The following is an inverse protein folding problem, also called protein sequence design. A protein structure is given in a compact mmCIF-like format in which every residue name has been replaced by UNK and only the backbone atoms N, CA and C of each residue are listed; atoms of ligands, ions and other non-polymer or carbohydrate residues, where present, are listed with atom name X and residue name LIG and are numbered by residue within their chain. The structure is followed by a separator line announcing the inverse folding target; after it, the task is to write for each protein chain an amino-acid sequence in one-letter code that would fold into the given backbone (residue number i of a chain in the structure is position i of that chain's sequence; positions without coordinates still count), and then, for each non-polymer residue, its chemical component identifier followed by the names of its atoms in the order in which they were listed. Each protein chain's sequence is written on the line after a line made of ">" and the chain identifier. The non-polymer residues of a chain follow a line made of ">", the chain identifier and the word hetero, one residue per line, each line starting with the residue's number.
data_IF_546209289887
#
_entry.id   IF_546209289887
#
_cell.length_a   1.000
_cell.length_b   1.000
_cell.length_c   1.000
_cell.angle_alpha   90.00
_cell.angle_beta   90.00
_cell.angle_gamma   90.00
#
_symmetry.space_group_name_H-M   'P 1'
#
loop_
_entity.id
_entity.type
_entity.pdbx_description
1 polymer ?
#
# COMPACT_ATOMS: atom_id res chain seq x y z
N UNK A 1 -11.89 25.17 -19.55
CA UNK A 1 -11.52 25.95 -18.30
C UNK A 1 -9.97 25.27 -17.86
N UNK A 2 -10.00 24.07 -18.11
CA UNK A 2 -8.32 23.92 -17.80
C UNK A 2 -7.71 24.38 -17.52
N UNK A 3 -7.54 25.46 -18.77
CA UNK A 3 -5.73 26.59 -19.18
C UNK A 3 -5.82 27.50 -17.97
N UNK A 4 -6.76 27.60 -17.38
CA UNK A 4 -6.62 28.56 -16.39
C UNK A 4 -6.74 28.33 -14.59
N UNK A 5 -6.49 26.88 -14.22
CA UNK A 5 -6.74 26.11 -13.20
C UNK A 5 -4.87 26.07 -12.96
N UNK A 6 -4.22 25.59 -13.91
CA UNK A 6 -3.19 25.23 -14.55
C UNK A 6 -1.78 26.47 -14.21
N UNK A 7 -2.43 27.87 -14.52
CA UNK A 7 -1.49 28.90 -14.12
C UNK A 7 -2.18 29.31 -13.34
N UNK A 8 -2.78 29.04 -12.18
CA UNK A 8 -3.00 29.63 -10.94
C UNK A 8 -2.58 29.92 -9.92
N UNK A 9 -1.85 28.93 -9.58
CA UNK A 9 -0.16 29.11 -8.49
C UNK A 9 0.97 29.90 -9.30
N UNK A 10 1.34 29.92 -10.61
CA UNK A 10 2.12 30.86 -10.91
C UNK A 10 1.59 32.33 -11.23
N UNK A 11 0.42 32.36 -11.23
CA UNK A 11 -0.09 33.49 -10.95
C UNK A 11 -0.55 34.65 -9.68
N UNK A 12 -0.86 33.64 -8.83
CA UNK A 12 -0.69 33.51 -7.22
C UNK A 12 0.33 34.12 -6.96
N UNK A 13 1.95 33.53 -6.91
CA UNK A 13 3.25 33.64 -6.66
C UNK A 13 3.36 34.59 -7.05
N UNK A 14 3.09 35.39 -8.30
CA UNK A 14 3.68 36.68 -8.63
C UNK A 14 2.35 37.55 -8.43
N UNK A 15 1.66 37.78 -7.59
CA UNK A 15 0.59 38.54 -6.74
C UNK A 15 1.54 39.02 -5.88
N UNK A 16 1.64 40.56 -5.87
CA UNK A 16 2.08 41.57 -4.84
C UNK A 16 1.16 42.13 -3.62
N UNK A 17 0.00 41.67 -2.66
CA UNK A 17 0.94 41.31 -1.60
C UNK A 17 0.36 39.65 -1.87
N UNK A 18 1.72 39.01 -1.72
CA UNK A 18 1.91 37.33 -1.73
C UNK A 18 1.01 36.89 -1.01
N UNK A 19 -0.55 36.38 -1.58
CA UNK A 19 -1.29 35.63 -0.58
C UNK A 19 -1.04 34.13 -0.53
N UNK A 20 -0.31 33.80 0.53
CA UNK A 20 0.22 32.54 1.14
C UNK A 20 -0.59 31.18 0.92
N UNK A 21 -2.15 31.78 1.32
CA UNK A 21 -3.35 30.60 1.87
C UNK A 21 -3.51 30.59 0.11
N UNK A 22 -3.87 31.32 -0.71
CA UNK A 22 -4.72 30.98 -2.52
C UNK A 22 -3.46 30.22 -3.11
N UNK A 23 -1.99 30.59 -2.80
CA UNK A 23 -0.75 29.91 -3.53
C UNK A 23 -1.01 28.70 -3.17
N UNK A 24 -0.91 28.05 -1.98
CA UNK A 24 -1.02 26.58 -0.67
C UNK A 24 -2.58 26.07 -1.40
N UNK A 25 -3.74 26.68 -1.80
CA UNK A 25 -4.80 26.08 -1.96
C UNK A 25 -4.34 25.71 -3.64
N UNK A 26 -4.53 26.70 -4.63
CA UNK A 26 -3.91 26.38 -5.76
C UNK A 26 -2.98 25.36 -6.06
N UNK A 27 -1.46 24.91 -5.33
CA UNK A 27 -1.25 23.88 -5.56
C UNK A 27 -1.26 22.59 -5.17
N UNK A 28 -2.02 22.78 -3.52
CA UNK A 28 -3.09 21.83 -3.12
C UNK A 28 -4.16 20.83 -4.60
N UNK A 29 -4.67 21.80 -5.10
CA UNK A 29 -5.84 21.87 -6.10
C UNK A 29 -5.50 21.39 -7.17
N UNK A 30 -4.09 21.50 -7.53
CA UNK A 30 -3.69 21.10 -8.82
C UNK A 30 -3.03 19.54 -8.48
N UNK A 31 -3.00 19.02 -7.07
CA UNK A 31 -2.06 17.94 -7.06
C UNK A 31 -3.12 17.00 -6.49
N UNK A 32 -4.41 17.56 -6.22
CA UNK A 32 -5.68 17.30 -6.30
C UNK A 32 -6.59 16.49 -7.66
N UNK A 33 -6.28 17.72 -8.17
CA UNK A 33 -7.08 17.25 -9.06
C UNK A 33 -6.42 16.18 -10.85
N UNK A 34 -5.57 15.93 -9.63
CA UNK A 34 -4.99 14.59 -11.01
C UNK A 34 -5.67 13.30 -10.69
N UNK A 35 -6.62 13.25 -10.22
CA UNK A 35 -7.95 12.43 -10.24
C UNK A 35 -9.27 12.37 -11.32
N UNK A 36 -9.94 13.83 -11.51
CA UNK A 36 -10.38 13.61 -12.41
C UNK A 36 -10.83 14.92 -13.58
N UNK A 37 -9.73 16.05 -13.78
CA UNK A 37 -9.40 16.57 -14.77
C UNK A 37 -7.73 16.76 -15.44
N UNK A 38 -7.94 17.20 -16.88
CA UNK A 38 -7.24 16.38 -17.63
C UNK A 38 -5.99 16.09 -17.32
N UNK A 39 -5.26 14.70 -17.93
CA UNK A 39 -4.30 14.24 -17.60
C UNK A 39 -3.08 14.64 -16.86
N UNK A 40 -2.66 15.67 -16.78
CA UNK A 40 -1.87 16.10 -16.15
C UNK A 40 -1.76 17.69 -16.48
N UNK A 41 -1.59 18.58 -15.24
CA UNK A 41 -1.27 19.73 -15.79
C UNK A 41 -0.03 20.02 -16.73
N UNK A 42 -0.02 20.91 -17.32
CA UNK A 42 1.09 21.07 -18.31
C UNK A 42 2.48 21.03 -17.44
N UNK A 43 3.49 19.94 -17.87
CA UNK A 43 4.66 19.87 -17.27
C UNK A 43 5.64 21.37 -16.37
N UNK A 44 5.47 22.13 -17.54
CA UNK A 44 6.25 23.47 -17.35
C UNK A 44 5.96 24.14 -16.45
N UNK A 45 4.38 24.44 -15.88
CA UNK A 45 3.89 24.95 -15.37
C UNK A 45 4.15 24.57 -13.75
N UNK A 46 3.93 23.32 -13.56
CA UNK A 46 4.05 22.18 -12.61
C UNK A 46 5.79 23.00 -12.06
N UNK A 47 6.31 22.66 -12.70
CA UNK A 47 7.95 23.15 -12.23
C UNK A 47 7.98 24.59 -12.15
N UNK A 48 7.87 25.47 -12.76
CA UNK A 48 7.99 26.64 -12.79
C UNK A 48 7.07 27.12 -11.19
N UNK A 49 6.02 26.67 -10.33
CA UNK A 49 5.25 27.07 -9.72
C UNK A 49 6.18 26.55 -8.47
N UNK A 50 6.41 25.26 -8.44
CA UNK A 50 7.84 24.86 -7.39
C UNK A 50 8.64 25.68 -7.41
N UNK A 51 9.66 25.73 -8.23
CA UNK A 51 10.71 26.59 -8.33
C UNK A 51 10.64 27.65 -7.41
N UNK A 52 9.84 28.68 -7.64
CA UNK A 52 9.61 30.17 -7.08
C UNK A 52 8.82 29.87 -5.58
N UNK A 53 8.24 28.42 -5.61
CA UNK A 53 8.01 28.01 -4.11
C UNK A 53 9.22 27.78 -3.38
N UNK A 54 10.16 26.94 -4.06
CA UNK A 54 11.72 27.05 -3.19
C UNK A 54 12.55 28.52 -2.65
N UNK A 55 12.28 28.93 -4.06
CA UNK A 55 12.95 30.47 -3.59
C UNK A 55 12.30 31.09 -2.24
N UNK A 56 10.60 30.89 -2.23
CA UNK A 56 10.43 31.62 -1.10
C UNK A 56 9.85 30.33 -0.05
N UNK A 57 10.93 29.52 0.24
CA UNK A 57 10.75 28.11 1.18
C UNK A 57 10.52 28.81 2.40
N UNK A 58 11.46 29.28 2.88
CA UNK A 58 11.29 29.93 4.68
C UNK A 58 10.27 30.93 4.53
N UNK A 59 9.68 31.82 3.77
CA UNK A 59 7.99 32.38 3.52
C UNK A 59 6.64 31.33 3.93
N UNK A 60 7.29 30.00 4.30
CA UNK A 60 5.91 29.37 4.38
C UNK A 60 5.84 28.96 5.88
N UNK A 61 4.80 29.68 6.79
CA UNK A 61 4.91 29.16 8.04
C UNK A 61 4.22 27.83 8.45
N UNK A 62 4.26 27.15 7.56
CA UNK A 62 3.33 25.50 7.14
C UNK A 62 4.06 24.66 7.04
N UNK A 63 4.35 24.18 8.20
CA UNK A 63 5.46 22.45 8.44
C UNK A 63 4.99 21.62 7.61
N UNK A 64 3.83 20.96 6.83
CA UNK A 64 3.49 19.99 6.11
C UNK A 64 3.08 20.56 4.94
N UNK A 65 3.10 21.83 4.43
CA UNK A 65 3.61 22.40 3.26
C UNK A 65 5.16 22.51 2.77
N UNK A 66 6.20 23.12 3.35
CA UNK A 66 7.30 22.80 3.51
C UNK A 66 7.97 21.42 3.03
N UNK A 67 7.45 20.37 4.27
CA UNK A 67 7.34 19.15 3.76
C UNK A 67 6.63 18.67 1.91
N UNK A 68 5.53 18.81 1.98
CA UNK A 68 5.29 18.37 0.75
C UNK A 68 5.63 18.71 -0.49
N UNK A 69 6.17 20.47 -0.37
CA UNK A 69 7.18 21.00 -1.54
C UNK A 69 8.70 20.69 -1.71
N UNK A 70 9.07 19.64 -0.90
CA UNK A 70 10.65 19.14 -0.86
C UNK A 70 10.03 17.93 -1.11
N UNK A 71 9.56 17.27 -0.95
CA UNK A 71 9.01 15.65 -1.87
C UNK A 71 8.52 15.72 -3.17
N UNK A 72 7.75 16.91 -3.23
CA UNK A 72 7.60 17.66 -4.91
C UNK A 72 8.66 17.50 -6.13
N UNK A 73 9.29 18.34 -5.12
CA UNK A 73 10.66 18.92 -5.81
C UNK A 73 11.88 18.16 -5.93
N UNK A 74 11.68 16.98 -5.03
CA UNK A 74 13.01 15.99 -5.51
C UNK A 74 12.37 15.06 -6.81
N UNK A 75 11.11 14.96 -7.01
CA UNK A 75 10.61 14.48 -8.09
C UNK A 75 10.87 15.00 -9.80
N UNK A 76 11.54 16.19 -9.32
CA UNK A 76 12.14 17.39 -10.52
C UNK A 76 13.52 17.11 -10.72
N UNK A 77 14.28 16.38 -11.67
CA UNK A 77 15.52 16.68 -11.86
C UNK A 77 16.67 18.14 -11.70
N UNK A 78 15.52 19.06 -11.93
CA UNK A 78 16.47 20.30 -12.10
C UNK A 78 16.17 21.36 -10.73
N UNK A 79 14.97 21.10 -9.76
CA UNK A 79 14.80 21.26 -8.21
C UNK A 79 15.87 20.32 -7.35
N UNK A 80 15.70 19.42 -7.57
CA UNK A 80 16.27 18.29 -6.59
C UNK A 80 17.23 18.50 -5.82
N UNK A 81 18.59 19.39 -6.05
CA UNK A 81 19.87 19.82 -5.42
C UNK A 81 19.28 21.41 -4.74
N UNK A 82 18.41 21.99 -5.19
CA UNK A 82 18.27 23.24 -4.30
C UNK A 82 17.13 22.16 -3.13
N UNK A 83 16.39 21.54 -3.66
CA UNK A 83 15.53 21.14 -2.52
C UNK A 83 16.23 20.20 -1.33
N UNK A 84 17.11 19.69 -1.80
CA UNK A 84 17.85 18.59 -0.82
C UNK A 84 18.69 19.65 0.22
N UNK A 85 19.60 20.84 -0.36
CA UNK A 85 20.01 21.47 0.20
C UNK A 85 18.88 22.43 1.28
N UNK A 86 17.38 22.17 0.98
CA UNK A 86 16.70 22.25 2.00
C UNK A 86 16.30 22.02 3.27
N UNK A 87 16.52 20.68 2.59
CA UNK A 87 16.24 19.52 3.41
C UNK A 87 17.46 19.29 4.63
N UNK A 88 18.29 19.06 4.36
CA UNK A 88 19.49 19.02 4.72
C UNK A 88 19.46 20.42 6.12
N UNK A 89 19.42 21.62 6.18
CA UNK A 89 19.13 22.62 6.83
C UNK A 89 17.90 22.98 7.89
N UNK A 90 16.72 22.06 7.54
CA UNK A 90 15.54 21.59 7.95
C UNK A 90 15.81 20.80 9.29
N UNK A 91 16.80 19.51 8.49
CA UNK A 91 17.15 18.39 9.43
C UNK A 91 18.31 18.84 10.32
N UNK A 92 18.80 19.65 10.33
CA UNK A 92 19.88 20.83 11.02
C UNK A 92 19.62 21.29 12.13
N UNK A 93 18.29 22.23 11.73
CA UNK A 93 16.61 22.94 12.49
C UNK A 93 16.48 21.63 13.84
N UNK A 94 16.06 20.67 13.19
CA UNK A 94 15.13 19.81 13.64
C UNK A 94 14.26 19.96 13.34
N UNK A 95 13.58 19.91 12.48
CA UNK A 95 12.35 20.64 11.52
C UNK A 95 12.06 19.05 10.66
N UNK A 96 13.19 18.29 10.15
CA UNK A 96 12.72 17.33 9.21
C UNK A 96 11.93 16.49 9.36
N UNK A 97 10.75 16.14 8.54
CA UNK A 97 10.02 15.09 8.79
C UNK A 97 10.55 14.13 7.72
N UNK A 98 11.00 12.70 8.55
CA UNK A 98 11.73 11.47 7.67
C UNK A 98 11.32 11.32 6.40
N UNK A 99 9.78 11.03 6.02
CA UNK A 99 9.01 11.07 4.75
C UNK A 99 9.60 11.74 3.75
N UNK A 100 10.39 12.97 3.64
CA UNK A 100 10.96 13.41 2.51
C UNK A 100 12.23 13.06 2.27
N UNK A 101 13.09 12.08 3.35
CA UNK A 101 14.29 11.72 2.67
C UNK A 101 13.85 10.28 1.73
N UNK A 102 12.48 9.47 1.60
CA UNK A 102 12.56 8.62 0.96
C UNK A 102 12.46 8.71 -0.57
N UNK A 103 11.82 9.94 -0.06
CA UNK A 103 12.44 10.52 -2.11
C UNK A 103 13.16 11.04 -2.66
N UNK A 104 14.62 11.29 -2.37
CA UNK A 104 15.71 11.48 -2.66
C UNK A 104 16.72 10.67 -2.48
N UNK A 105 16.43 9.14 -1.36
CA UNK A 105 16.84 8.17 -1.31
C UNK A 105 17.37 7.40 -3.14
N UNK A 106 16.81 7.44 -3.94
CA UNK A 106 17.05 6.37 -5.24
C UNK A 106 17.84 7.88 -5.81
N UNK A 107 18.25 8.68 -5.96
CA UNK A 107 19.24 9.97 -6.07
C UNK A 107 20.13 10.04 -5.48
N UNK A 108 20.80 10.38 -4.28
CA UNK A 108 21.67 10.03 -3.20
C UNK A 108 21.51 9.43 -2.16
N UNK A 109 21.86 8.24 -2.62
CA UNK A 109 21.25 6.91 -1.66
C UNK A 109 22.33 7.17 -0.11
N UNK A 110 23.62 7.15 -0.93
CA UNK A 110 25.07 7.63 1.01
C UNK A 110 24.83 9.01 1.19
N UNK A 111 24.46 9.88 0.47
CA UNK A 111 24.09 11.02 1.17
C UNK A 111 23.11 11.21 2.21
N UNK A 112 21.70 10.32 2.16
CA UNK A 112 20.45 10.06 2.59
C UNK A 112 21.07 9.19 3.97
N UNK A 113 21.06 8.47 3.61
CA UNK A 113 21.91 7.46 4.65
C UNK A 113 22.56 8.28 5.34
N UNK A 114 23.63 8.31 5.33
CA UNK A 114 24.58 9.22 6.08
C UNK A 114 23.88 10.30 6.99
N UNK A 115 23.02 11.07 6.16
CA UNK A 115 22.29 12.23 7.30
C UNK A 115 21.45 11.65 7.93
N UNK A 116 21.05 10.39 7.65
CA UNK A 116 19.75 10.11 8.74
C UNK A 116 20.73 9.56 10.09
N UNK A 117 21.55 8.65 9.72
CA UNK A 117 22.40 7.98 10.87
C UNK A 117 22.94 9.17 11.23
N UNK A 118 23.46 10.21 11.43
CA UNK A 118 24.35 11.40 12.12
C UNK A 118 22.51 12.07 12.83
N UNK A 119 21.98 12.50 12.55
CA UNK A 119 20.66 13.40 12.37
C UNK A 119 19.69 12.36 13.08
N UNK A 120 19.66 11.45 13.06
CA UNK A 120 18.31 10.66 13.70
C UNK A 120 17.33 10.79 14.68
N UNK A 121 18.25 11.86 15.75
CA UNK A 121 17.53 12.13 16.89
C UNK A 121 16.55 13.99 16.96
N UNK A 122 17.41 13.82 15.75
CA UNK A 122 16.74 15.83 14.94
C UNK A 122 15.78 15.37 14.00
N UNK A 123 15.35 13.91 13.27
CA UNK A 123 14.22 13.94 12.63
C UNK A 123 13.19 13.35 12.96
N UNK A 124 11.47 14.23 13.04
CA UNK A 124 10.70 13.41 13.41
C UNK A 124 10.30 12.43 12.47
N UNK A 125 10.13 10.89 13.02
CA UNK A 125 9.74 10.07 12.15
C UNK A 125 8.16 9.94 11.98
N UNK A 126 7.47 9.10 10.96
CA UNK A 126 6.47 8.89 10.88
C UNK A 126 5.76 7.37 11.34
N UNK A 127 6.62 6.72 11.00
CA UNK A 127 6.43 4.88 11.61
C UNK A 127 7.45 4.48 12.63
N UNK A 128 7.69 5.41 13.63
CA UNK A 128 8.19 5.51 14.77
C UNK A 128 9.91 5.03 14.64
N UNK A 129 10.46 5.13 13.38
CA UNK A 129 11.72 5.22 13.00
C UNK A 129 12.14 6.13 12.22
N UNK A 130 13.47 7.20 11.38
CA UNK A 130 13.20 7.68 10.52
C UNK A 130 14.31 6.46 9.50
N UNK A 131 14.59 5.20 10.08
CA UNK A 131 15.42 4.42 9.25
C UNK A 131 14.26 3.50 8.50
N UNK A 132 13.03 2.85 9.62
CA UNK A 132 11.72 2.84 8.80
C UNK A 132 11.03 3.35 7.51
N UNK A 133 10.58 4.74 8.29
CA UNK A 133 10.68 5.72 6.74
C UNK A 133 11.16 5.81 5.51
N UNK A 134 12.85 5.39 5.71
CA UNK A 134 13.65 5.48 4.71
C UNK A 134 13.67 4.09 3.56
N UNK A 135 12.79 3.11 4.16
CA UNK A 135 12.96 1.90 3.65
C UNK A 135 11.11 1.84 2.88
N UNK A 136 10.30 2.62 3.57
CA UNK A 136 9.22 2.84 2.58
C UNK A 136 9.29 2.73 0.92
N UNK A 137 8.47 2.46 0.44
CA UNK A 137 8.30 3.23 -0.50
C UNK A 137 7.98 4.56 -1.07
N UNK A 138 8.05 5.29 -1.37
CA UNK A 138 7.24 6.48 -2.12
C UNK A 138 6.29 6.18 -2.56
N UNK A 139 5.61 5.02 -3.19
CA UNK A 139 4.23 4.89 -3.74
C UNK A 139 4.26 5.96 -5.10
N UNK A 140 4.41 6.07 -6.15
CA UNK A 140 3.81 6.75 -7.20
C UNK A 140 4.69 6.21 -8.32
N UNK A 141 5.83 5.76 -8.35
CA UNK A 141 7.15 5.28 -9.73
C UNK A 141 5.94 4.57 -10.17
N UNK A 142 5.97 4.87 -11.53
CA UNK A 142 5.49 3.81 -12.94
C UNK A 142 6.67 2.85 -13.37
N UNK A 143 8.15 2.95 -13.02
CA UNK A 143 9.02 1.76 -12.95
C UNK A 143 9.20 1.79 -12.03
N UNK A 144 9.68 -0.04 -11.98
CA UNK A 144 10.28 -0.87 -10.67
C UNK A 144 11.36 -0.19 -10.24
N UNK A 145 12.05 0.15 -8.93
CA UNK A 145 12.86 0.53 -8.36
C UNK A 145 14.43 -0.12 -8.90
N UNK A 146 15.66 0.66 -8.57
CA UNK A 146 16.74 0.19 -9.25
C UNK A 146 17.35 -1.65 -8.46
N UNK A 147 17.76 -2.60 -8.75
CA UNK A 147 18.40 -3.73 -7.18
C UNK A 147 18.96 -2.91 -6.43
N UNK A 148 19.82 -1.72 -6.49
CA UNK A 148 20.66 -1.30 -5.61
C UNK A 148 19.40 -0.62 -4.25
N UNK A 149 18.55 0.09 -4.80
CA UNK A 149 17.88 0.76 -3.60
C UNK A 149 16.83 -0.09 -3.01
N UNK A 150 16.31 -1.29 -4.14
CA UNK A 150 15.88 -2.48 -2.97
C UNK A 150 17.08 -3.31 -2.20
N UNK A 151 18.10 -3.61 -2.71
CA UNK A 151 18.80 -4.09 -1.48
C UNK A 151 19.16 -3.25 -0.45
N UNK A 152 19.30 -1.38 -0.76
CA UNK A 152 19.47 -0.98 0.46
C UNK A 152 17.64 -0.99 1.31
N UNK A 153 16.86 -0.83 0.89
CA UNK A 153 15.47 -0.74 1.52
C UNK A 153 15.46 -2.12 2.10
N UNK A 154 15.53 -3.25 1.27
CA UNK A 154 15.26 -4.95 2.39
C UNK A 154 16.64 -4.54 3.66
N UNK A 155 18.18 -3.95 3.19
CA UNK A 155 18.91 -4.02 4.54
C UNK A 155 18.79 -3.19 5.58
N UNK A 156 17.54 -1.69 5.35
CA UNK A 156 17.17 -1.13 6.69
C UNK A 156 16.11 -1.93 7.25
N UNK A 157 15.07 -2.48 6.40
CA UNK A 157 13.93 -3.56 7.08
C UNK A 157 14.45 -4.38 7.98
N UNK A 158 15.60 -5.08 7.67
CA UNK A 158 16.02 -6.36 8.28
C UNK A 158 16.88 -5.52 9.71
N UNK A 159 17.71 -4.73 9.51
CA UNK A 159 18.00 -3.80 11.01
C UNK A 159 16.77 -3.77 11.57
N UNK A 160 15.86 -2.80 11.01
CA UNK A 160 14.97 -2.31 11.88
C UNK A 160 14.05 -3.80 12.72
N UNK A 161 13.87 -5.02 12.00
CA UNK A 161 13.64 -5.72 12.56
C UNK A 161 14.54 -6.94 13.54
N UNK A 162 15.97 -6.79 13.11
CA UNK A 162 16.62 -7.06 14.26
C UNK A 162 16.41 -6.51 15.54
N UNK A 163 16.54 -5.01 15.25
CA UNK A 163 16.44 -4.14 16.69
C UNK A 163 15.43 -4.56 17.43
N UNK A 164 14.10 -4.41 16.84
CA UNK A 164 12.81 -4.18 17.80
C UNK A 164 11.65 -5.75 17.17
N UNK A 165 12.07 -6.49 16.54
CA UNK A 165 11.41 -7.68 16.07
C UNK A 165 9.79 -7.35 14.86
N UNK A 166 9.08 -7.70 14.57
CA UNK A 166 7.93 -7.56 13.94
C UNK A 166 6.85 -6.63 14.23
N UNK A 167 6.52 -5.61 14.01
CA UNK A 167 5.44 -5.15 14.45
C UNK A 167 4.48 -4.30 13.12
N UNK A 168 3.50 -3.56 13.33
CA UNK A 168 2.32 -3.02 12.54
C UNK A 168 3.18 -2.63 11.22
N UNK A 169 4.22 -1.72 11.74
CA UNK A 169 4.55 -0.47 10.73
C UNK A 169 5.76 -0.88 10.03
N UNK A 170 6.45 -2.22 10.70
CA UNK A 170 7.29 -2.73 9.55
C UNK A 170 6.30 -3.59 8.82
N UNK A 171 5.10 -4.22 9.21
CA UNK A 171 4.43 -4.77 8.20
C UNK A 171 3.83 -4.06 7.06
N UNK A 172 3.36 -2.58 7.04
CA UNK A 172 3.15 -1.75 5.97
C UNK A 172 3.99 -1.83 5.60
N UNK A 173 4.72 -1.07 6.00
CA UNK A 173 6.29 -1.31 4.83
C UNK A 173 6.48 -2.33 4.25
N UNK A 174 6.90 -3.97 4.48
CA UNK A 174 6.49 -4.63 3.40
C UNK A 174 5.38 -4.89 2.38
N UNK A 175 4.33 -4.55 3.23
CA UNK A 175 3.07 -4.32 2.25
C UNK A 175 3.08 -3.77 1.24
N UNK A 176 4.01 -2.22 1.17
CA UNK A 176 4.38 -1.30 0.33
C UNK A 176 5.43 -1.46 -0.73
N UNK A 177 6.44 -2.48 -0.11
CA UNK A 177 7.33 -3.04 -1.10
C UNK A 177 6.39 -4.00 -2.40
N UNK A 178 5.61 -4.89 -1.58
CA UNK A 178 4.56 -5.57 -2.78
C UNK A 178 4.15 -4.89 -4.15
N UNK A 179 3.64 -3.73 -3.51
CA UNK A 179 3.12 -2.52 -4.66
C UNK A 179 4.00 -2.24 -5.63
N UNK A 180 5.35 -1.99 -5.22
CA UNK A 180 6.73 -0.96 -5.51
C UNK A 180 7.56 -2.37 -6.48
N UNK A 181 8.12 -3.19 -6.21
CA UNK A 181 9.10 -4.16 -6.58
C UNK A 181 8.96 -5.10 -7.69
N UNK A 182 9.06 -5.35 -8.83
CA UNK A 182 8.99 -6.68 -9.86
C UNK A 182 8.99 -7.87 -9.06
N UNK A 183 8.34 -8.96 -9.31
CA UNK A 183 7.98 -10.34 -9.03
C UNK A 183 9.68 -10.71 -8.84
N UNK A 184 10.00 -10.99 -9.88
CA UNK A 184 11.79 -11.12 -9.38
C UNK A 184 12.20 -10.50 -8.56
N UNK A 185 11.94 -9.47 -8.11
CA UNK A 185 13.02 -8.91 -7.26
C UNK A 185 12.23 -8.98 -5.69
N UNK A 186 10.87 -9.47 -5.31
CA UNK A 186 10.51 -9.91 -4.20
C UNK A 186 10.92 -11.23 -3.78
N UNK A 187 11.38 -12.06 -4.85
CA UNK A 187 11.72 -13.73 -4.33
C UNK A 187 13.60 -13.15 -3.87
N UNK A 188 14.22 -12.45 -5.24
CA UNK A 188 15.35 -12.29 -5.14
C UNK A 188 15.94 -11.75 -3.92
N UNK A 189 15.35 -10.63 -3.51
CA UNK A 189 15.54 -9.82 -2.48
C UNK A 189 15.07 -10.55 -0.90
N UNK A 190 14.02 -11.39 -0.83
CA UNK A 190 13.56 -12.10 -0.26
C UNK A 190 12.95 -11.42 1.16
N UNK A 191 11.92 -10.57 0.03
CA UNK A 191 10.75 -9.95 0.81
C UNK A 191 9.30 -10.88 0.76
N UNK A 192 9.35 -12.15 0.04
CA UNK A 192 8.19 -12.58 0.40
C UNK A 192 8.79 -13.77 1.88
N UNK A 193 9.92 -14.15 1.74
CA UNK A 193 10.38 -14.67 3.53
C UNK A 193 10.07 -13.70 4.46
N UNK A 194 10.57 -12.60 4.32
CA UNK A 194 10.23 -11.41 5.28
C UNK A 194 8.50 -11.37 5.67
N UNK A 195 7.59 -11.36 4.81
CA UNK A 195 6.53 -11.40 4.83
C UNK A 195 5.73 -12.77 5.61
N UNK A 196 6.49 -14.02 5.27
CA UNK A 196 6.18 -15.24 5.67
C UNK A 196 6.49 -15.62 7.32
N UNK A 197 8.28 -14.66 7.50
CA UNK A 197 8.17 -14.52 8.66
C UNK A 197 7.19 -13.40 9.69
N UNK A 198 6.95 -12.24 9.30
CA UNK A 198 6.04 -11.67 9.76
C UNK A 198 4.62 -11.90 9.82
N UNK A 199 4.06 -12.88 9.28
CA UNK A 199 2.74 -13.94 9.28
C UNK A 199 2.88 -14.46 10.44
N UNK A 200 3.76 -15.23 10.40
CA UNK A 200 4.23 -16.45 11.78
C UNK A 200 4.35 -15.67 13.25
N UNK A 201 4.97 -14.32 13.18
CA UNK A 201 5.13 -13.55 13.79
C UNK A 201 4.06 -13.35 15.20
N UNK A 202 3.06 -12.47 14.93
CA UNK A 202 2.01 -12.38 15.62
C UNK A 202 0.72 -11.48 14.63
N UNK A 203 -0.28 -11.14 15.27
CA UNK A 203 -1.14 -10.40 15.01
C UNK A 203 -0.57 -8.72 14.31
N UNK A 204 0.50 -8.57 14.56
CA UNK A 204 1.04 -7.29 13.62
C UNK A 204 1.17 -7.51 12.21
N UNK A 205 0.82 -8.73 11.75
CA UNK A 205 1.00 -9.11 10.08
C UNK A 205 -0.47 -8.55 9.70
N UNK A 206 -1.48 -8.34 10.28
CA UNK A 206 -2.74 -7.66 9.83
C UNK A 206 -2.84 -7.20 8.16
N UNK A 207 -1.78 -6.13 8.15
CA UNK A 207 -1.68 -5.49 6.76
C UNK A 207 -1.48 -6.14 5.38
N UNK A 208 -0.72 -7.65 5.94
CA UNK A 208 -0.08 -8.16 5.11
C UNK A 208 -1.25 -9.44 4.29
N UNK A 209 -2.47 -9.17 5.66
CA UNK A 209 -3.83 -9.64 5.10
C UNK A 209 -3.98 -9.26 3.55
N UNK A 210 -4.63 -7.80 3.28
CA UNK A 210 -4.65 -7.50 2.25
C UNK A 210 -4.24 -7.90 0.82
N UNK A 211 -2.48 -7.81 0.89
CA UNK A 211 -1.79 -8.31 -0.12
C UNK A 211 -2.25 -9.87 -0.27
N UNK A 212 -2.37 -10.80 0.71
CA UNK A 212 -2.91 -12.18 0.76
C UNK A 212 -4.11 -12.55 -0.01
N UNK A 213 -4.90 -11.17 0.40
CA UNK A 213 -6.81 -11.58 0.11
C UNK A 213 -6.51 -10.89 -1.56
N UNK A 214 -5.37 -10.52 -1.96
CA UNK A 214 -5.60 -9.21 -3.09
C UNK A 214 -7.18 -8.61 -3.51
N UNK A 215 -7.57 -7.47 -3.40
CA UNK A 215 -8.56 -7.08 -4.13
C UNK A 215 -9.08 -6.63 -5.25
N UNK A 216 -8.04 -6.26 -5.79
CA UNK A 216 -7.61 -5.87 -7.23
C UNK A 216 -7.11 -6.72 -7.85
N UNK A 217 -7.12 -7.34 -8.83
CA UNK A 217 -6.49 -8.94 -9.20
C UNK A 217 -6.55 -8.62 -10.87
N UNK A 218 -5.30 -7.15 -11.20
CA UNK A 218 -5.27 -6.79 -12.14
C UNK A 218 -4.22 -6.70 -12.75
N UNK A 219 -2.70 -7.33 -11.77
CA UNK A 219 -1.60 -6.81 -11.34
C UNK A 219 -0.91 -8.52 -11.85
N UNK A 220 -0.07 -8.26 -12.98
CA UNK A 220 0.78 -9.71 -13.28
C UNK A 220 1.49 -11.15 -12.65
N UNK A 221 0.77 -11.88 -13.52
CA UNK A 221 0.82 -12.86 -13.11
C UNK A 221 1.82 -13.38 -11.64
N UNK A 222 2.93 -13.40 -11.69
CA UNK A 222 3.94 -13.15 -10.83
C UNK A 222 3.42 -12.76 -9.41
N UNK A 223 2.42 -11.80 -9.03
CA UNK A 223 1.87 -11.12 -8.01
C UNK A 223 1.56 -12.02 -7.77
N UNK A 224 0.03 -12.50 -7.90
CA UNK A 224 -0.74 -13.46 -8.05
C UNK A 224 -0.36 -14.67 -7.18
N UNK A 225 1.11 -15.42 -7.75
CA UNK A 225 1.83 -16.57 -6.83
C UNK A 225 2.56 -16.34 -5.43
N UNK A 226 2.81 -14.56 -5.30
CA UNK A 226 3.25 -14.14 -4.11
C UNK A 226 1.91 -14.57 -3.53
N UNK A 227 0.97 -13.45 -3.43
CA UNK A 227 -0.54 -13.15 -2.99
C UNK A 227 -1.07 -14.68 -2.36
N UNK A 228 -0.96 -15.58 -3.49
CA UNK A 228 -1.09 -17.51 -3.16
C UNK A 228 -0.40 -18.06 -1.96
N UNK A 229 0.82 -17.49 -2.05
CA UNK A 229 1.72 -18.22 -1.36
C UNK A 229 1.03 -17.60 0.36
N UNK A 230 1.48 -16.32 0.46
CA UNK A 230 1.02 -15.39 1.36
C UNK A 230 -0.05 -16.05 2.45
N UNK A 231 -1.20 -16.29 1.28
CA UNK A 231 -2.50 -16.21 2.26
C UNK A 231 -2.61 -18.03 2.57
N UNK A 232 -1.54 -18.92 1.59
CA UNK A 232 -1.30 -20.18 2.26
C UNK A 232 -0.69 -20.22 3.73
N UNK A 233 0.62 -19.39 3.54
CA UNK A 233 0.88 -19.04 4.72
C UNK A 233 0.08 -18.84 6.36
N UNK A 234 -0.71 -17.58 5.93
CA UNK A 234 -1.64 -17.42 6.71
C UNK A 234 -2.47 -18.97 7.61
N UNK A 235 -3.20 -19.55 5.99
CA UNK A 235 -3.80 -20.88 6.53
C UNK A 235 -2.67 -21.80 7.39
N UNK A 236 -1.68 -22.21 7.15
CA UNK A 236 -1.13 -22.80 7.11
C UNK A 236 0.23 -22.07 9.05
N UNK A 237 0.33 -21.21 8.67
CA UNK A 237 1.42 -20.82 9.85
C UNK A 237 0.48 -19.37 10.79
N UNK A 238 -0.20 -18.88 10.32
CA UNK A 238 -0.60 -17.40 11.10
C UNK A 238 -1.35 -17.94 12.16
N UNK A 239 -0.63 -17.26 13.49
CA UNK A 239 -0.81 -17.37 14.82
C UNK A 239 -2.08 -17.00 15.34
N UNK A 240 -3.10 -15.69 14.55
CA UNK A 240 -4.31 -15.19 15.00
C UNK A 240 -5.08 -15.75 14.97
N UNK A 241 -5.86 -16.59 14.74
CA UNK A 241 -7.46 -17.12 14.14
C UNK A 241 -8.11 -16.40 13.71
N UNK A 242 -8.49 -14.75 13.99
CA UNK A 242 -9.20 -14.02 13.39
C UNK A 242 -8.45 -12.95 12.33
N UNK A 243 -7.39 -13.37 12.23
CA UNK A 243 -6.83 -12.69 10.71
C UNK A 243 -6.59 -13.93 9.67
N UNK A 244 -6.75 -15.09 9.86
CA UNK A 244 -6.75 -16.28 9.28
C UNK A 244 -8.64 -16.27 8.51
N UNK A 245 -9.69 -16.32 9.27
CA UNK A 245 -10.75 -15.68 9.13
C UNK A 245 -11.25 -14.74 8.20
N UNK A 246 -10.35 -13.26 8.50
CA UNK A 246 -10.24 -12.34 7.20
C UNK A 246 -9.84 -12.30 6.33
N UNK A 247 -8.54 -12.85 6.04
CA UNK A 247 -8.13 -13.88 5.11
C UNK A 247 -8.70 -14.25 3.93
N UNK A 248 -9.54 -15.59 4.88
CA UNK A 248 -10.51 -16.10 4.00
C UNK A 248 -11.27 -15.61 3.47
N UNK A 249 -12.01 -14.25 4.48
CA UNK A 249 -13.50 -13.29 3.64
C UNK A 249 -12.94 -13.02 2.80
N UNK A 250 -11.89 -12.58 2.24
CA UNK A 250 -10.77 -11.59 1.20
C UNK A 250 -10.77 -12.90 0.00
N UNK A 251 -10.45 -13.91 0.40
CA UNK A 251 -9.99 -15.12 -0.37
C UNK A 251 -11.14 -15.16 -1.46
N UNK A 252 -12.33 -15.63 -0.44
CA UNK A 252 -13.93 -15.40 -0.98
C UNK A 252 -14.05 -14.82 -2.01
N UNK A 253 -13.67 -13.28 -1.65
CA UNK A 253 -14.39 -12.02 -2.75
C UNK A 253 -13.24 -12.17 -3.47
N UNK A 254 -12.38 -12.65 -3.39
CA UNK A 254 -11.40 -12.39 -4.65
C UNK A 254 -11.94 -13.66 -5.50
N UNK A 255 -12.47 -14.69 -5.36
CA UNK A 255 -12.39 -16.07 -6.03
C UNK A 255 -14.15 -15.53 -6.71
N UNK A 256 -14.77 -14.97 -5.81
CA UNK A 256 -16.10 -14.57 -6.78
C UNK A 256 -16.01 -13.48 -8.18
N UNK A 257 -15.22 -12.79 -7.65
CA UNK A 257 -14.48 -11.62 -9.04
C UNK A 257 -13.39 -11.74 -10.05
N UNK A 258 -13.06 -13.26 -10.14
CA UNK A 258 -11.78 -13.67 -10.38
C UNK A 258 -12.31 -13.86 -12.02
N UNK A 259 -11.58 -13.48 -13.13
CA UNK A 259 -11.50 -14.22 -14.26
C UNK A 259 -11.00 -15.55 -14.33
N UNK A 260 -10.01 -16.02 -13.16
CA UNK A 260 -9.60 -17.43 -13.46
C UNK A 260 -10.31 -17.93 -12.05
N UNK A 261 -11.93 -17.73 -12.15
CA UNK A 261 -13.00 -18.29 -10.95
C UNK A 261 -12.24 -20.14 -10.78
N UNK A 262 -11.75 -21.19 -11.59
CA UNK A 262 -11.42 -22.18 -11.10
C UNK A 262 -10.14 -22.07 -10.39
N UNK A 263 -9.15 -21.82 -10.96
CA UNK A 263 -8.03 -21.29 -10.19
C UNK A 263 -7.69 -21.02 -8.87
N UNK A 264 -8.24 -19.94 -8.71
CA UNK A 264 -8.85 -19.47 -7.47
C UNK A 264 -9.91 -20.41 -6.48
N UNK A 265 -11.16 -20.51 -6.62
CA UNK A 265 -11.96 -21.89 -6.11
C UNK A 265 -11.05 -23.05 -5.60
N UNK A 266 -10.09 -23.62 -6.34
CA UNK A 266 -9.24 -24.35 -5.88
C UNK A 266 -8.48 -23.99 -5.10
N UNK A 267 -7.58 -22.97 -5.01
CA UNK A 267 -6.73 -22.02 -3.81
C UNK A 267 -7.68 -21.95 -2.54
N UNK A 268 -8.97 -21.33 -2.55
CA UNK A 268 -9.86 -21.07 -1.74
C UNK A 268 -10.54 -22.24 -0.62
N UNK A 269 -10.39 -23.54 -1.71
CA UNK A 269 -10.90 -24.46 -1.22
C UNK A 269 -9.44 -25.44 0.14
N UNK A 270 -8.65 -25.28 -0.57
CA UNK A 270 -6.93 -25.65 -0.16
C UNK A 270 -6.63 -24.79 1.16
N UNK A 271 -7.04 -23.91 1.40
CA UNK A 271 -6.81 -22.50 2.30
C UNK A 271 -7.85 -22.81 3.53
N UNK A 272 -9.07 -23.10 2.98
CA UNK A 272 -10.49 -23.42 3.91
C UNK A 272 -10.21 -24.81 4.70
N UNK A 273 -9.31 -25.81 4.20
CA UNK A 273 -9.04 -27.07 4.71
C UNK A 273 -7.63 -26.93 5.75
N UNK A 274 -6.53 -26.06 5.19
CA UNK A 274 -5.65 -26.26 6.52
C UNK A 274 -6.28 -24.99 7.90
N UNK A 275 -7.38 -24.26 7.11
CA UNK A 275 -7.82 -23.55 8.60
C UNK A 275 -9.09 -24.57 9.38
N UNK A 276 -9.38 -24.96 8.64
CA UNK A 276 -10.14 -26.00 9.27
C UNK A 276 -9.67 -26.46 10.20
N UNK A 277 -8.85 -27.69 9.38
CA UNK A 277 -7.77 -28.37 10.57
C UNK A 277 -7.58 -28.03 11.47
N UNK A 278 -6.59 -26.46 10.86
CA UNK A 278 -5.99 -25.80 12.54
C UNK A 278 -6.84 -25.19 13.64
N UNK A 279 -7.79 -24.72 13.01
CA UNK A 279 -8.66 -23.79 13.89
C UNK A 279 -10.05 -24.17 14.14
N UNK A 280 -10.58 -25.41 13.55
CA UNK A 280 -12.03 -26.13 13.12
C UNK A 280 -12.67 -25.23 12.56
N UNK A 281 -14.16 -25.76 12.53
CA UNK A 281 -15.01 -25.44 11.69
C UNK A 281 -16.05 -24.01 11.83
N UNK A 282 -15.80 -23.22 13.14
CA UNK A 282 -15.83 -22.55 13.61
C UNK A 282 -15.72 -20.90 13.07
N UNK A 283 -13.92 -20.87 12.45
CA UNK A 283 -13.50 -20.00 12.26
C UNK A 283 -13.92 -20.00 10.65
N UNK A 284 -14.39 -21.06 10.05
CA UNK A 284 -14.86 -21.22 8.30
C UNK A 284 -15.70 -20.60 8.24
N UNK A 285 -16.97 -21.18 9.11
CA UNK A 285 -18.16 -20.63 9.21
C UNK A 285 -18.09 -19.34 9.56
N UNK A 286 -17.59 -18.44 10.32
CA UNK A 286 -17.41 -16.97 10.66
C UNK A 286 -16.75 -16.60 9.31
N UNK A 287 -15.48 -16.77 8.39
CA UNK A 287 -14.81 -16.10 7.88
C UNK A 287 -16.01 -16.02 6.16
N UNK A 288 -16.89 -17.19 5.85
CA UNK A 288 -17.89 -17.38 5.20
C UNK A 288 -19.06 -16.94 5.61
N UNK A 289 -19.37 -16.78 6.25
CA UNK A 289 -20.44 -15.77 7.18
C UNK A 289 -20.63 -14.54 6.57
N UNK A 290 -19.85 -13.64 5.59
CA UNK A 290 -19.58 -12.86 5.28
C UNK A 290 -19.53 -12.60 3.82
N UNK A 291 -18.89 -14.19 3.19
CA UNK A 291 -19.50 -14.34 1.79
C UNK A 291 -21.02 -14.35 1.17
N UNK A 292 -22.16 -13.86 1.47
CA UNK A 292 -23.16 -13.42 0.97
C UNK A 292 -23.10 -11.87 0.86
N UNK A 293 -22.72 -11.00 1.37
CA UNK A 293 -22.58 -10.06 1.09
C UNK A 293 -21.42 -9.57 -0.04
N UNK A 294 -20.98 -10.59 -0.92
CA UNK A 294 -19.91 -10.36 -1.69
C UNK A 294 -20.90 -11.20 -2.64
N UNK A 295 -21.46 -11.76 -2.40
CA UNK A 295 -22.44 -12.51 -3.58
C UNK A 295 -23.54 -11.45 -4.43
N UNK A 296 -23.50 -10.45 -4.17
CA UNK A 296 -24.79 -9.36 -4.29
C UNK A 296 -23.27 -8.72 -5.98
N UNK A 297 -22.51 -9.06 -6.42
CA UNK A 297 -21.97 -8.88 -7.17
C UNK A 297 -21.74 -9.84 -8.26
N UNK A 298 -22.36 -10.71 -8.47
CA UNK A 298 -21.69 -12.31 -9.05
C UNK A 298 -23.40 -12.66 -10.14
N UNK A 299 -23.50 -12.31 -11.25
CA UNK A 299 -24.89 -12.53 -12.36
C UNK A 299 -24.45 -13.53 -12.31
N UNK A 300 -23.35 -14.44 -12.28
CA UNK A 300 -23.15 -15.80 -12.60
C UNK A 300 -23.15 -17.31 -11.45
N UNK A 301 -24.70 -17.60 -11.55
CA UNK A 301 -24.95 -18.32 -11.08
C UNK A 301 -24.40 -19.68 -11.04
N UNK A 302 -24.04 -20.35 -11.83
CA UNK A 302 -22.60 -21.45 -11.41
C UNK A 302 -21.67 -21.30 -10.24
N UNK A 303 -21.05 -19.88 -10.41
CA UNK A 303 -19.84 -19.62 -9.83
C UNK A 303 -20.03 -19.55 -8.15
N UNK A 304 -21.74 -19.14 -8.29
CA UNK A 304 -22.51 -18.63 -6.63
C UNK A 304 -22.27 -20.66 -6.39
N UNK A 305 -23.38 -21.30 -7.30
CA UNK A 305 -23.51 -22.34 -6.86
C UNK A 305 -21.81 -23.34 -6.41
N UNK A 306 -21.04 -23.18 -7.28
CA UNK A 306 -19.39 -23.64 -6.62
C UNK A 306 -19.14 -23.28 -5.22
N UNK A 307 -19.45 -22.21 -4.95
CA UNK A 307 -19.03 -21.16 -3.72
C UNK A 307 -20.23 -21.78 -2.76
N UNK A 308 -20.98 -22.26 -2.85
CA UNK A 308 -22.06 -22.14 -1.74
C UNK A 308 -22.07 -23.40 -1.68
N UNK A 309 -21.39 -25.01 -2.50
CA UNK A 309 -21.23 -26.27 -2.33
C UNK A 309 -19.37 -26.07 -1.59
N UNK A 310 -18.65 -25.39 -1.71
CA UNK A 310 -17.55 -24.73 -1.07
C UNK A 310 -17.57 -24.32 0.07
N UNK A 311 -18.44 -23.76 0.60
CA UNK A 311 -19.23 -23.44 1.78
C UNK A 311 -19.71 -24.80 2.94
N UNK A 312 -20.52 -25.40 1.97
CA UNK A 312 -21.33 -26.26 2.63
C UNK A 312 -19.95 -27.28 2.79
N UNK A 313 -19.06 -27.61 2.43
CA UNK A 313 -17.76 -28.40 3.18
C UNK A 313 -18.34 -29.85 2.19
N UNK A 314 -17.86 -30.98 3.47
CA UNK A 314 -18.65 -32.58 3.18
C UNK A 314 -19.53 -32.03 4.44
N UNK A 315 -20.63 -32.34 3.81
CA UNK A 315 -22.22 -32.20 4.63
C UNK A 315 -22.11 -32.83 6.44
N UNK A 316 -21.19 -32.50 7.36
CA UNK A 316 -20.70 -32.98 8.43
C UNK A 316 -21.34 -31.82 9.88
N UNK A 317 -21.02 -30.62 9.31
CA UNK A 317 -21.29 -29.67 10.18
C UNK A 317 -22.91 -28.44 9.65
N UNK A 318 -24.13 -28.58 10.30
CA UNK A 318 -25.24 -28.15 9.79
C UNK A 318 -24.94 -26.64 10.00
N UNK A 319 -24.39 -25.90 10.29
CA UNK A 319 -23.45 -24.22 10.24
C UNK A 319 -23.13 -23.92 8.71
N UNK A 320 -22.66 -25.02 8.58
CA UNK A 320 -22.05 -24.74 6.48
C UNK A 320 -23.12 -24.89 5.83
N UNK A 321 -23.92 -25.57 6.37
CA UNK A 321 -24.84 -25.86 5.26
C UNK A 321 -25.78 -24.74 5.18
N UNK A 322 -25.76 -24.26 6.23
CA UNK A 322 -26.81 -22.51 6.41
C UNK A 322 -26.55 -21.73 5.36
N UNK A 323 -24.87 -21.62 5.40
CA UNK A 323 -24.39 -20.67 4.71
C UNK A 323 -23.97 -20.75 3.12
N UNK A 324 -24.13 -22.04 2.70
CA UNK A 324 -24.34 -22.39 1.54
C UNK A 324 -26.11 -21.95 0.74
N UNK A 325 -26.52 -22.30 1.92
CA UNK A 325 -28.25 -21.89 1.47
C UNK A 325 -28.63 -20.09 1.88
N UNK A 326 -27.57 -19.66 2.65
CA UNK A 326 -27.60 -17.88 2.39
C UNK A 326 -26.91 -17.36 1.01
N UNK A 327 -25.92 -17.85 0.68
CA UNK A 327 -25.54 -17.67 -0.37
C UNK A 327 -25.89 -17.60 -1.86
N UNK A 328 -27.19 -18.63 -1.91
CA UNK A 328 -27.83 -19.51 -2.69
C UNK A 328 -28.97 -17.96 -2.60
N UNK A 329 -29.56 -18.17 -1.51
CA UNK A 329 -30.80 -16.93 -1.59
C UNK A 329 -30.21 -15.50 -1.96
N UNK A 330 -29.16 -15.06 -1.12
CA UNK A 330 -28.80 -13.83 -1.74
C UNK A 330 -28.78 -13.42 -3.27
N UNK A 331 -28.45 -14.35 -3.77
CA UNK A 331 -27.95 -14.43 -5.44
C UNK A 331 -29.67 -14.41 -6.20
N UNK A 332 -30.04 -15.44 -5.86
CA UNK A 332 -31.78 -14.97 -5.81
C UNK A 332 -32.85 -13.96 -5.99
N UNK A 333 -31.96 -13.14 -5.29
CA UNK A 333 -32.77 -11.93 -5.08
C UNK A 333 -32.53 -10.45 -6.10
N UNK A 334 -31.26 -10.42 -6.21
CA UNK A 334 -31.03 -10.00 -7.46
C UNK A 334 -31.57 -9.98 -8.83
N UNK A 335 -31.85 -11.50 -9.21
CA UNK A 335 -32.42 -11.70 -10.49
C UNK A 335 -33.99 -11.46 -10.45
N UNK A 336 -34.78 -10.87 -9.64
CA UNK A 336 -35.97 -10.33 -9.71
C UNK A 336 -36.11 -8.87 -9.65
N UNK A 337 -35.04 -7.97 -9.63
CA UNK A 337 -34.96 -6.69 -9.85
C UNK A 337 -34.64 -6.03 -11.23
#
# INVERSE_FOLDING_TARGET
>A
MAGRLGRLPVLLAATEPFDRDRFRAALRALAWAGREIPAKPPQPYFERALALALERFEAFDNYEFQSDLLTWSATVPELRDQAWKLLVAQTEKGEADSHNFRYFLPYRPDEVVALVARCKDKIHPRKGSPILDLAESPLRSREPASDDLVALRVRLIREEIAERGFDADICDVIEGLFYELAPRQLVEFGIERLAVEAIASGPDARVLIYFAGDRNAQHEDGLLAISDKLAETFAARGPVPNLVGEMLGLRFSRCLNSKRFERDLSILRDLRDRARERFGTDLVARAFRIAPTFALLGRDSARIEALAALAEGDRDDPRLAEIGDQIRAEAGRDSSK
#
